data_IF_343770306607
#
_entry.id   IF_343770306607
#
_cell.length_a   1.000
_cell.length_b   1.000
_cell.length_c   1.000
_cell.angle_alpha   90.00
_cell.angle_beta   90.00
_cell.angle_gamma   90.00
#
_symmetry.space_group_name_H-M   'P 1'
#
loop_
_entity.id
_entity.type
_entity.pdbx_description
1 polymer ?
#
# COMPACT_ATOMS: atom_id res chain seq x y z
N UNK A 1 -2.78 3.65 -4.19
CA UNK A 1 -3.43 4.52 -4.97
C UNK A 1 -3.27 5.96 -4.20
N UNK A 2 -3.64 6.55 -4.44
CA UNK A 2 -3.59 8.13 -4.27
C UNK A 2 -4.59 9.07 -4.00
N UNK A 3 -5.10 9.74 -2.52
CA UNK A 3 -5.38 10.90 -2.78
C UNK A 3 -5.64 12.11 -2.50
N UNK A 4 -6.24 13.44 -2.70
CA UNK A 4 -5.82 15.08 -2.17
C UNK A 4 -6.83 15.13 -0.85
N UNK A 5 -5.94 15.97 -0.07
CA UNK A 5 -7.04 16.50 0.51
C UNK A 5 -6.80 18.08 0.47
N UNK A 6 -7.90 18.73 0.32
CA UNK A 6 -8.10 19.72 0.07
C UNK A 6 -8.42 20.93 0.91
N UNK A 7 -7.26 21.79 1.95
CA UNK A 7 -7.75 22.44 2.90
C UNK A 7 -8.29 23.92 2.29
N UNK A 8 -9.05 24.27 2.53
CA UNK A 8 -9.50 25.59 2.52
C UNK A 8 -9.66 26.52 3.67
N UNK A 9 -9.23 27.51 3.67
CA UNK A 9 -8.45 28.54 5.04
C UNK A 9 -9.24 29.92 4.32
N UNK A 10 -10.42 30.00 4.95
CA UNK A 10 -11.00 31.16 4.76
C UNK A 10 -10.60 32.35 5.28
N UNK A 11 -10.03 33.55 4.89
CA UNK A 11 -8.78 34.62 5.75
C UNK A 11 -9.61 35.59 6.85
N UNK A 12 -10.73 35.76 6.75
CA UNK A 12 -11.78 36.79 7.01
C UNK A 12 -12.14 36.53 8.03
N UNK A 13 -12.58 34.91 8.60
CA UNK A 13 -13.36 34.54 9.49
C UNK A 13 -12.55 33.36 10.33
N UNK A 14 -11.51 32.98 9.64
CA UNK A 14 -10.27 31.82 10.12
C UNK A 14 -10.63 30.31 10.43
N UNK A 15 -12.13 30.32 9.64
CA UNK A 15 -12.37 29.28 9.14
C UNK A 15 -12.08 28.16 7.99
N UNK A 16 -11.15 26.87 8.62
CA UNK A 16 -10.45 26.01 8.44
C UNK A 16 -11.25 24.60 7.98
N UNK A 17 -11.66 24.22 6.39
CA UNK A 17 -12.21 23.33 5.92
C UNK A 17 -11.56 22.60 5.18
N UNK A 18 -11.18 21.39 5.93
CA UNK A 18 -10.79 19.67 4.86
C UNK A 18 -11.61 19.09 4.35
N UNK A 19 -11.33 18.90 3.28
CA UNK A 19 -12.08 17.61 2.99
C UNK A 19 -11.61 17.08 1.56
N UNK A 20 -11.58 15.29 1.61
CA UNK A 20 -11.07 14.70 0.97
C UNK A 20 -11.42 14.73 -0.97
N UNK A 21 -10.99 14.56 -1.66
CA UNK A 21 -11.12 14.90 -3.16
C UNK A 21 -11.94 13.17 -3.30
N UNK A 22 -13.23 13.17 -4.12
CA UNK A 22 -13.73 12.08 -4.00
C UNK A 22 -13.17 10.59 -4.90
N UNK A 23 -12.12 11.28 -5.84
CA UNK A 23 -11.48 10.59 -6.43
C UNK A 23 -9.99 9.90 -6.43
N UNK A 24 -10.01 8.59 -6.39
CA UNK A 24 -8.97 7.83 -6.37
C UNK A 24 -7.75 8.01 -7.51
N UNK A 25 -6.77 8.31 -7.17
CA UNK A 25 -5.99 7.96 -8.29
C UNK A 25 -5.04 6.98 -8.32
N UNK A 26 -4.25 6.42 -9.56
CA UNK A 26 -3.71 5.19 -9.37
C UNK A 26 -2.09 5.32 -9.58
N UNK A 27 -1.46 6.51 -9.85
CA UNK A 27 -0.31 7.01 -9.96
C UNK A 27 -0.10 8.06 -9.27
N UNK A 28 0.95 8.40 -8.89
CA UNK A 28 1.91 9.61 -8.21
C UNK A 28 1.44 10.75 -9.52
N UNK A 29 1.90 11.21 -10.65
CA UNK A 29 1.81 11.64 -11.36
C UNK A 29 0.45 12.57 -11.90
N UNK A 30 -0.16 11.10 -11.34
CA UNK A 30 -1.67 11.67 -12.08
C UNK A 30 -2.05 12.15 -11.21
N UNK A 31 -2.44 12.14 -9.82
CA UNK A 31 -2.28 12.78 -8.49
C UNK A 31 -1.70 14.04 -8.46
N UNK A 32 -0.31 14.28 -8.42
CA UNK A 32 0.14 15.97 -8.72
C UNK A 32 -0.77 16.45 -9.76
N UNK A 33 -0.79 16.27 -11.11
CA UNK A 33 -1.52 16.79 -12.10
C UNK A 33 -3.12 17.32 -11.86
N UNK A 34 -3.34 16.56 -11.30
CA UNK A 34 -4.72 16.81 -10.44
C UNK A 34 -4.95 17.82 -9.18
N UNK A 35 -3.87 17.61 -8.47
CA UNK A 35 -4.05 18.60 -7.07
C UNK A 35 -3.55 20.39 -8.01
N UNK A 36 -2.22 19.98 -8.68
CA UNK A 36 -1.96 21.02 -9.34
C UNK A 36 -3.18 22.08 -10.11
N UNK A 37 -3.84 20.84 -11.02
CA UNK A 37 -5.10 21.77 -11.14
C UNK A 37 -6.29 22.36 -9.95
N UNK A 38 -6.57 21.76 -9.20
CA UNK A 38 -7.05 22.53 -8.26
C UNK A 38 -6.31 23.73 -7.38
N UNK A 39 -5.23 23.63 -7.50
CA UNK A 39 -4.32 25.12 -6.88
C UNK A 39 -4.78 26.25 -8.16
N UNK A 40 -4.86 25.71 -9.09
CA UNK A 40 -4.99 26.47 -10.30
C UNK A 40 -6.29 27.41 -10.87
N UNK A 41 -7.27 26.96 -9.57
CA UNK A 41 -8.82 26.91 -9.65
C UNK A 41 -8.73 28.67 -8.94
N UNK A 42 -9.37 29.18 -9.46
CA UNK A 42 -10.17 30.64 -9.16
C UNK A 42 -10.63 30.64 -8.11
N UNK A 43 -10.21 31.10 -7.13
CA UNK A 43 -10.70 31.26 -5.61
C UNK A 43 -11.32 32.53 -5.25
N UNK A 44 -12.51 32.71 -4.56
CA UNK A 44 -12.74 34.36 -4.22
C UNK A 44 -11.89 34.55 -3.22
N UNK A 45 -11.44 36.18 -3.29
CA UNK A 45 -10.56 36.82 -3.07
C UNK A 45 -9.61 36.33 -1.53
N UNK A 46 -11.01 36.13 -0.67
CA UNK A 46 -10.62 35.95 1.19
C UNK A 46 -10.43 34.08 1.43
N UNK A 47 -10.60 33.32 0.25
CA UNK A 47 -9.76 31.89 0.70
C UNK A 47 -8.90 31.78 0.09
N UNK A 48 -8.06 30.93 0.61
CA UNK A 48 -6.75 29.75 0.36
C UNK A 48 -6.92 28.82 0.29
N UNK A 49 -6.47 28.00 -0.84
CA UNK A 49 -6.34 26.44 -1.19
C UNK A 49 -5.42 25.77 -1.12
N UNK A 50 -4.75 24.51 0.06
CA UNK A 50 -4.30 24.15 0.19
C UNK A 50 -3.95 22.50 -0.44
N UNK A 51 -3.53 22.02 -0.92
CA UNK A 51 -3.61 20.36 -1.30
C UNK A 51 -2.59 19.59 -1.22
N UNK A 52 -3.07 18.59 -0.17
CA UNK A 52 -2.11 17.43 0.24
C UNK A 52 -2.21 16.25 -0.51
N UNK A 53 -1.13 15.50 -0.79
CA UNK A 53 -1.17 14.11 -1.59
C UNK A 53 -1.35 13.37 -0.85
N UNK A 54 -2.25 12.05 -0.59
CA UNK A 54 -2.21 11.05 0.53
C UNK A 54 -1.69 9.78 0.25
N UNK A 55 -1.21 8.79 0.17
CA UNK A 55 -1.10 7.53 -0.34
C UNK A 55 -1.85 7.04 0.50
N UNK A 56 -2.92 6.23 -0.04
CA UNK A 56 -3.92 5.49 -0.10
C UNK A 56 -3.43 3.92 -0.25
N UNK A 57 -3.16 3.27 0.79
CA UNK A 57 -2.90 1.68 0.63
C UNK A 57 -4.39 1.43 0.92
N UNK A 58 -5.44 0.88 -0.28
CA UNK A 58 -5.92 0.01 0.11
C UNK A 58 -6.32 -1.02 0.77
N UNK A 59 -5.83 -1.41 1.94
CA UNK A 59 -6.36 -2.77 2.34
C UNK A 59 -7.05 -3.33 1.87
N UNK A 60 -6.33 -4.73 0.75
CA UNK A 60 -7.15 -5.80 -0.07
C UNK A 60 -8.16 -6.34 1.35
N UNK A 61 -9.52 -6.53 0.56
CA UNK A 61 -10.58 -7.12 1.40
C UNK A 61 -9.75 -8.08 1.67
N UNK A 62 -9.56 -8.77 3.65
CA UNK A 62 -9.16 -9.32 4.03
C UNK A 62 -9.72 -10.94 3.26
N UNK A 63 -8.40 -11.53 3.24
CA UNK A 63 -8.24 -12.88 2.28
C UNK A 63 -9.24 -14.17 3.32
N UNK A 64 -9.82 -15.22 3.26
CA UNK A 64 -10.57 -16.18 4.33
C UNK A 64 -9.47 -16.65 4.54
N UNK A 65 -9.20 -17.38 6.12
CA UNK A 65 -7.99 -18.19 6.76
C UNK A 65 -7.76 -19.35 5.98
N UNK A 66 -8.94 -20.46 5.23
CA UNK A 66 -8.46 -21.22 4.41
C UNK A 66 -7.77 -20.72 3.17
N UNK A 67 -7.74 -20.08 2.70
CA UNK A 67 -7.22 -19.34 1.25
C UNK A 67 -5.75 -18.63 2.10
N UNK A 68 -5.58 -18.11 3.05
CA UNK A 68 -4.36 -17.54 3.62
C UNK A 68 -3.45 -18.68 4.01
N UNK A 69 -3.89 -20.07 4.30
CA UNK A 69 -3.58 -21.54 4.70
C UNK A 69 -3.15 -22.23 3.37
N UNK A 70 -4.10 -22.11 2.38
CA UNK A 70 -3.60 -22.64 0.58
C UNK A 70 -2.52 -21.97 0.25
N UNK A 71 -2.38 -20.33 -0.25
CA UNK A 71 -2.08 -19.69 -0.55
C UNK A 71 -0.18 -20.00 0.09
N UNK A 72 0.29 -19.90 1.74
CA UNK A 72 1.11 -19.96 2.17
C UNK A 72 1.87 -21.26 2.55
N UNK A 73 1.03 -22.43 2.03
CA UNK A 73 1.36 -23.71 1.99
C UNK A 73 2.17 -23.57 0.21
N UNK A 74 1.57 -23.07 -0.69
CA UNK A 74 1.56 -22.72 -1.98
C UNK A 74 2.96 -22.08 -2.15
N UNK A 75 2.88 -20.85 -1.35
CA UNK A 75 4.27 -20.00 -1.28
C UNK A 75 5.66 -20.90 -0.70
N UNK A 76 5.52 -21.73 0.45
CA UNK A 76 6.26 -22.99 0.93
C UNK A 76 6.98 -24.26 -0.31
N UNK A 77 5.96 -24.06 -1.07
CA UNK A 77 6.48 -25.44 -1.79
C UNK A 77 6.88 -24.74 -3.22
N UNK A 78 6.37 -23.05 -3.78
CA UNK A 78 7.29 -22.85 -4.54
C UNK A 78 8.75 -21.99 -3.85
N UNK A 79 9.08 -21.29 -3.10
CA UNK A 79 10.25 -21.25 -2.23
C UNK A 79 11.07 -22.67 -2.72
N UNK A 80 10.90 -23.86 -2.08
CA UNK A 80 11.94 -24.74 -2.15
C UNK A 80 12.58 -24.78 -3.58
N UNK A 81 11.59 -24.60 -4.82
CA UNK A 81 11.95 -24.69 -5.71
C UNK A 81 12.67 -23.41 -6.45
N UNK A 82 12.27 -22.29 -6.35
CA UNK A 82 12.90 -20.79 -6.37
C UNK A 82 14.76 -21.13 -5.70
N UNK A 83 14.44 -21.88 -4.54
CA UNK A 83 16.08 -21.87 -3.87
C UNK A 83 16.97 -22.44 -4.55
N UNK A 84 16.26 -24.21 -5.06
CA UNK A 84 16.74 -25.19 -5.60
C UNK A 84 17.54 -24.38 -6.97
N UNK A 85 17.25 -23.36 -7.56
CA UNK A 85 16.94 -22.69 -8.89
C UNK A 85 18.26 -21.44 -8.67
N UNK A 86 17.88 -20.65 -7.74
CA UNK A 86 19.02 -19.71 -7.04
C UNK A 86 19.50 -19.87 -7.22
N UNK A 87 20.53 -21.31 -6.07
CA UNK A 87 21.59 -21.57 -5.94
C UNK A 87 22.60 -21.37 -7.26
N UNK A 88 22.49 -21.27 -8.29
CA UNK A 88 23.05 -21.77 -9.37
C UNK A 88 22.82 -20.45 -9.94
N UNK A 89 21.99 -20.01 -10.21
CA UNK A 89 21.48 -18.53 -10.99
C UNK A 89 21.22 -17.16 -10.60
N UNK A 90 21.97 -17.22 -9.21
CA UNK A 90 21.78 -15.75 -8.65
C UNK A 90 22.86 -15.57 -7.73
N UNK A 91 23.19 -14.53 -7.41
CA UNK A 91 24.31 -13.60 -6.65
C UNK A 91 24.03 -14.48 -5.51
N UNK A 92 25.07 -14.76 -4.28
CA UNK A 92 25.48 -14.71 -3.37
C UNK A 92 24.16 -13.72 -2.31
N UNK A 93 24.35 -13.04 -2.45
CA UNK A 93 23.22 -11.52 -2.01
C UNK A 93 22.26 -11.80 -2.15
N UNK A 94 21.49 -12.03 -3.67
CA UNK A 94 19.87 -12.12 -3.99
C UNK A 94 19.81 -13.99 -3.19
N UNK A 95 20.32 -15.11 -3.34
CA UNK A 95 20.12 -15.93 -2.26
C UNK A 95 20.20 -15.81 -1.56
N UNK A 96 20.69 -14.92 -0.45
CA UNK A 96 20.96 -14.62 1.25
C UNK A 96 19.13 -14.32 1.11
N UNK A 97 18.62 -12.90 0.16
CA UNK A 97 17.97 -12.39 0.32
C UNK A 97 16.44 -13.54 0.08
N UNK A 98 16.81 -13.95 -0.55
CA UNK A 98 15.63 -14.90 -1.32
C UNK A 98 15.29 -16.41 -0.08
N UNK A 99 16.28 -16.75 0.52
CA UNK A 99 16.29 -17.24 2.09
C UNK A 99 15.51 -16.96 2.90
N UNK A 100 15.67 -15.47 3.02
CA UNK A 100 15.04 -14.36 4.02
C UNK A 100 13.75 -14.33 3.55
N UNK A 101 13.18 -14.55 2.49
CA UNK A 101 12.05 -14.31 2.25
C UNK A 101 10.87 -15.84 2.54
N UNK A 102 11.94 -16.57 2.12
CA UNK A 102 11.69 -18.14 2.60
C UNK A 102 11.19 -18.20 3.91
N UNK A 103 12.35 -17.91 5.36
CA UNK A 103 12.18 -17.70 6.48
C UNK A 103 10.63 -17.21 6.81
N UNK A 104 10.54 -15.65 6.36
CA UNK A 104 9.33 -14.96 6.54
C UNK A 104 7.99 -15.84 6.51
N UNK A 105 8.34 -16.63 5.18
CA UNK A 105 6.94 -17.28 4.53
C UNK A 105 6.87 -18.23 5.71
N UNK A 106 7.60 -19.01 6.27
CA UNK A 106 7.43 -19.89 7.93
C UNK A 106 7.08 -19.74 8.54
N UNK A 107 7.55 -18.09 9.20
CA UNK A 107 6.95 -17.99 10.45
C UNK A 107 5.55 -17.74 10.07
N UNK A 108 4.79 -16.95 8.84
CA UNK A 108 3.88 -16.71 8.79
C UNK A 108 2.81 -17.97 8.62
N UNK A 109 2.90 -18.94 7.68
CA UNK A 109 2.89 -20.13 7.69
C UNK A 109 1.91 -21.34 9.02
N UNK A 110 3.48 -21.02 9.73
CA UNK A 110 3.21 -21.45 11.13
C UNK A 110 2.01 -20.75 12.32
N UNK A 111 2.55 -19.50 12.38
CA UNK A 111 1.48 -18.58 13.02
C UNK A 111 0.06 -18.72 12.65
N UNK A 112 -0.13 -19.19 10.94
CA UNK A 112 -1.32 -18.98 10.70
C UNK A 112 -1.86 -20.24 11.08
N UNK A 113 -0.66 -21.48 10.95
CA UNK A 113 -1.92 -22.96 11.12
C UNK A 113 -1.93 -23.11 12.61
N UNK A 114 -1.03 -21.97 13.86
CA UNK A 114 -1.77 -22.35 15.33
C UNK A 114 -3.34 -22.09 15.28
N UNK A 115 -3.07 -20.36 14.29
CA UNK A 115 -4.82 -19.60 14.17
C UNK A 115 -5.72 -20.73 13.36
N UNK A 116 -5.72 -21.06 12.82
CA UNK A 116 -6.79 -22.55 11.91
C UNK A 116 -6.94 -23.18 12.84
N UNK A 117 -5.76 -24.38 13.51
CA UNK A 117 -6.17 -25.69 13.80
C UNK A 117 -6.34 -25.13 15.65
N UNK A 118 -6.23 -24.01 16.05
CA UNK A 118 -6.18 -24.21 17.44
C UNK A 118 -5.56 -25.21 18.43
N UNK A 119 -4.10 -25.17 18.39
CA UNK A 119 -3.03 -25.30 19.42
C UNK A 119 -2.78 -24.52 20.34
#
# INVERSE_FOLDING_TARGET
>A
MFKIIVTTTNQHTGEIKKEAVRYKYKTLRGVEKAAKRIRDICMPDNETVDTEIVSVYERRAPISLDQAMHNTRLAASLFYVILEKAKSECSIDLNNLIALACDINQEVYHALQAAVYEE
#
